data_IF_519450520226
#
_entry.id   IF_519450520226
#
_cell.length_a   1.000
_cell.length_b   1.000
_cell.length_c   1.000
_cell.angle_alpha   90.00
_cell.angle_beta   90.00
_cell.angle_gamma   90.00
#
_symmetry.space_group_name_H-M   'P 1'
#
loop_
_entity.id
_entity.type
_entity.pdbx_description
1 polymer ?
#
# COMPACT_ATOMS: atom_id res chain seq x y z
N UNK A 1 21.45 7.18 -31.32
CA UNK A 1 20.77 5.85 -30.76
C UNK A 1 21.73 6.04 -29.42
N UNK A 2 20.88 5.72 -28.67
CA UNK A 2 20.93 6.02 -26.79
C UNK A 2 20.98 4.73 -26.66
N UNK A 3 22.74 4.19 -25.99
CA UNK A 3 22.77 3.05 -25.35
C UNK A 3 21.67 2.37 -24.54
N UNK A 4 21.09 0.94 -24.48
CA UNK A 4 21.05 0.50 -23.70
C UNK A 4 21.51 0.65 -22.37
N UNK A 5 20.46 0.58 -21.21
CA UNK A 5 20.34 0.63 -19.48
C UNK A 5 21.53 2.20 -19.62
N UNK A 6 21.10 2.89 -20.02
CA UNK A 6 21.33 4.73 -19.23
C UNK A 6 20.10 4.90 -18.67
N UNK A 7 20.11 5.18 -17.24
CA UNK A 7 19.40 5.68 -16.42
C UNK A 7 18.43 6.20 -16.78
N UNK A 8 17.38 6.65 -16.48
CA UNK A 8 16.29 7.92 -16.27
C UNK A 8 16.88 9.29 -16.05
N UNK A 9 17.09 10.57 -16.54
CA UNK A 9 17.48 11.75 -15.96
C UNK A 9 18.87 11.71 -15.99
N UNK A 10 19.72 10.83 -16.95
CA UNK A 10 20.96 10.84 -17.33
C UNK A 10 21.16 12.24 -18.26
N UNK A 11 21.84 13.52 -18.09
CA UNK A 11 22.03 14.24 -19.26
C UNK A 11 23.30 14.04 -20.47
N UNK A 12 23.47 13.65 -21.40
CA UNK A 12 24.10 13.59 -22.62
C UNK A 12 24.48 14.91 -22.99
N UNK A 13 25.71 15.16 -22.97
CA UNK A 13 26.16 16.42 -23.88
C UNK A 13 26.55 16.22 -25.60
N UNK A 14 26.12 16.80 -26.35
CA UNK A 14 26.37 16.87 -27.76
C UNK A 14 27.10 18.14 -28.05
N UNK A 15 28.33 17.53 -28.75
CA UNK A 15 29.14 18.54 -29.28
C UNK A 15 28.87 18.26 -31.05
N UNK A 16 28.21 20.11 -30.87
CA UNK A 16 27.24 20.65 -32.69
C UNK A 16 28.61 21.34 -33.17
N UNK A 17 29.43 20.67 -34.59
CA UNK A 17 29.90 21.66 -35.63
C UNK A 17 29.52 21.61 -36.46
N UNK A 18 29.44 23.28 -37.01
CA UNK A 18 28.73 23.61 -38.60
C UNK A 18 29.96 24.03 -39.09
N UNK A 19 29.98 23.45 -40.48
CA UNK A 19 31.24 24.92 -41.03
C UNK A 19 30.47 25.16 -42.18
N UNK A 20 31.16 26.48 -42.63
CA UNK A 20 30.83 27.28 -43.70
C UNK A 20 31.98 27.43 -44.84
N UNK A 21 32.35 26.78 -45.70
CA UNK A 21 33.34 27.36 -46.31
C UNK A 21 34.58 26.72 -45.35
N UNK A 22 35.80 28.16 -45.03
CA UNK A 22 36.83 27.55 -44.09
C UNK A 22 36.68 27.87 -42.20
N UNK A 23 35.29 29.02 -42.24
CA UNK A 23 35.09 29.02 -41.25
C UNK A 23 33.64 27.60 -40.18
N UNK A 24 34.42 27.67 -39.28
CA UNK A 24 33.61 26.43 -38.04
C UNK A 24 33.63 27.39 -36.97
N UNK A 25 32.28 26.92 -36.71
CA UNK A 25 31.41 27.23 -35.26
C UNK A 25 31.09 26.06 -34.25
N UNK A 26 31.34 26.21 -33.33
CA UNK A 26 31.19 24.72 -32.38
C UNK A 26 30.12 25.12 -30.98
N UNK A 27 29.34 24.12 -30.90
CA UNK A 27 27.86 24.59 -29.87
C UNK A 27 27.90 23.22 -29.19
N UNK A 28 27.38 23.39 -27.88
CA UNK A 28 27.01 21.99 -27.04
C UNK A 28 25.55 22.63 -26.66
N UNK A 29 24.76 20.98 -27.25
CA UNK A 29 23.45 20.69 -26.83
C UNK A 29 23.63 19.95 -25.71
N UNK A 30 22.44 19.65 -24.74
CA UNK A 30 22.24 18.79 -23.56
C UNK A 30 20.64 18.33 -23.67
N UNK A 31 20.65 16.94 -23.98
CA UNK A 31 19.64 15.78 -24.26
C UNK A 31 19.76 15.23 -22.48
N UNK A 32 18.38 15.67 -22.25
CA UNK A 32 18.15 14.23 -21.18
C UNK A 32 17.25 13.38 -21.44
N UNK A 33 17.84 12.15 -21.02
CA UNK A 33 17.33 10.91 -21.33
C UNK A 33 16.28 11.02 -20.31
N UNK A 34 14.85 10.22 -21.18
CA UNK A 34 13.64 9.75 -20.21
C UNK A 34 13.49 8.40 -20.42
N UNK A 35 13.30 7.54 -18.85
CA UNK A 35 12.48 6.40 -19.04
C UNK A 35 11.52 5.95 -18.50
N UNK A 36 10.68 5.30 -18.43
CA UNK A 36 10.02 5.10 -17.37
C UNK A 36 9.95 4.46 -16.03
N UNK A 37 9.62 4.42 -15.09
CA UNK A 37 9.95 4.14 -14.03
C UNK A 37 8.98 3.45 -13.44
N UNK A 38 8.22 2.64 -13.37
CA UNK A 38 7.19 2.35 -12.49
C UNK A 38 7.07 1.63 -11.18
N UNK A 39 6.63 2.23 -10.08
CA UNK A 39 6.30 1.38 -8.61
C UNK A 39 4.43 1.19 -8.93
N UNK A 40 4.39 0.04 -7.93
CA UNK A 40 3.39 -0.15 -6.83
C UNK A 40 2.96 0.63 -6.37
N UNK A 41 1.75 0.94 -6.52
CA UNK A 41 1.13 2.48 -5.40
C UNK A 41 -0.15 2.11 -4.79
N UNK A 42 -0.13 0.79 -4.79
CA UNK A 42 -0.82 0.26 -3.76
C UNK A 42 -2.46 -1.00 -3.99
N UNK A 43 -2.51 -1.51 -3.01
CA UNK A 43 -3.84 -2.25 -3.44
C UNK A 43 -5.11 -1.92 -3.11
N UNK A 44 -6.20 -1.98 -3.69
CA UNK A 44 -7.54 -1.72 -2.45
C UNK A 44 -8.89 -3.29 -3.22
N UNK A 45 -9.58 -3.32 -2.34
CA UNK A 45 -10.78 -4.20 -2.57
C UNK A 45 -12.15 -3.61 -1.65
N UNK A 46 -12.86 -3.88 -1.98
CA UNK A 46 -14.36 -3.17 -1.29
C UNK A 46 -14.18 -3.85 0.59
N UNK A 47 -13.60 -3.75 1.03
CA UNK A 47 -13.61 -3.70 2.74
C UNK A 47 -13.34 -5.20 3.16
N UNK A 48 -14.63 -6.34 3.30
CA UNK A 48 -14.15 -7.99 3.92
C UNK A 48 -14.64 -8.86 2.55
N UNK A 49 -14.10 -9.50 2.47
CA UNK A 49 -14.37 -10.56 1.73
C UNK A 49 -15.67 -11.92 1.94
N UNK A 50 -16.69 -12.32 1.32
CA UNK A 50 -17.45 -13.26 1.94
C UNK A 50 -17.10 -14.11 1.17
N UNK A 51 -17.01 -15.49 1.64
CA UNK A 51 -16.62 -16.74 1.34
C UNK A 51 -17.91 -17.86 -0.17
N UNK A 52 -17.77 -18.00 -1.03
CA UNK A 52 -18.64 -18.00 -2.27
C UNK A 52 -18.62 -16.87 -3.06
N UNK A 53 -18.48 -16.20 -2.66
CA UNK A 53 -18.64 -14.67 -3.51
C UNK A 53 -17.07 -14.46 -4.38
N UNK A 54 -17.98 -13.50 -5.18
CA UNK A 54 -16.25 -13.05 -6.44
C UNK A 54 -16.89 -10.79 -5.75
N UNK A 55 -15.25 -10.91 -6.17
CA UNK A 55 -15.00 -9.42 -5.97
C UNK A 55 -13.59 -8.77 -6.66
N UNK A 56 -14.18 -6.99 -7.03
CA UNK A 56 -12.94 -6.79 -7.57
C UNK A 56 -11.75 -6.37 -7.05
N UNK A 57 -10.44 -6.82 -6.81
CA UNK A 57 -9.65 -6.34 -6.44
C UNK A 57 -8.99 -5.40 -7.34
N UNK A 58 -8.22 -4.58 -7.32
CA UNK A 58 -7.63 -2.73 -7.89
C UNK A 58 -6.16 -2.94 -7.87
N UNK A 59 -5.20 -3.10 -8.28
CA UNK A 59 -3.81 -2.82 -8.14
C UNK A 59 -3.01 -1.65 -8.92
N UNK A 60 -3.17 -0.47 -8.09
CA UNK A 60 -2.64 0.32 -9.01
C UNK A 60 -0.77 0.74 -9.30
N UNK A 61 -0.36 0.95 -10.33
CA UNK A 61 1.31 1.18 -10.59
C UNK A 61 1.48 2.82 -11.09
N UNK A 62 2.53 3.39 -10.69
CA UNK A 62 2.74 4.77 -10.81
C UNK A 62 4.19 4.68 -12.01
N UNK A 63 3.99 6.10 -12.83
CA UNK A 63 4.88 6.00 -13.26
C UNK A 63 5.99 7.28 -13.23
N UNK A 64 6.80 7.14 -12.47
CA UNK A 64 7.88 7.91 -11.56
C UNK A 64 8.96 8.24 -12.67
N UNK A 65 9.08 8.01 -13.39
CA UNK A 65 10.37 8.36 -14.56
C UNK A 65 9.84 9.71 -15.32
N UNK A 66 10.17 9.94 -16.55
CA UNK A 66 10.19 11.46 -17.41
C UNK A 66 10.23 10.60 -18.83
N UNK A 67 9.90 9.30 -19.18
CA UNK A 67 8.98 8.74 -20.29
C UNK A 67 7.76 7.79 -20.25
N UNK A 68 6.89 7.48 -21.07
CA UNK A 68 5.48 6.70 -21.25
C UNK A 68 6.04 5.65 -20.58
N UNK A 69 5.30 4.54 -20.16
CA UNK A 69 5.20 2.98 -20.40
C UNK A 69 4.53 3.01 -21.35
N UNK A 70 5.09 1.87 -22.39
CA UNK A 70 4.04 1.28 -23.52
C UNK A 70 3.84 -0.05 -22.97
N UNK A 71 2.50 -0.93 -23.85
CA UNK A 71 2.39 -1.96 -23.92
C UNK A 71 2.51 -2.56 -22.52
N UNK A 72 1.78 -2.00 -21.30
CA UNK A 72 2.04 -2.13 -19.91
C UNK A 72 0.62 -3.21 -19.60
N UNK A 73 1.05 -3.84 -19.12
CA UNK A 73 0.45 -5.63 -18.69
C UNK A 73 1.10 -5.73 -16.94
N UNK A 74 -0.16 -6.22 -16.59
CA UNK A 74 -0.16 -6.81 -15.02
C UNK A 74 -0.85 -8.18 -14.91
N UNK A 75 -0.26 -9.06 -14.31
CA UNK A 75 -0.45 -10.53 -14.04
C UNK A 75 -0.43 -10.61 -12.61
N UNK A 76 -1.77 -10.76 -12.26
CA UNK A 76 -2.01 -10.93 -10.61
C UNK A 76 -1.87 -12.50 -10.64
N UNK A 77 -1.74 -13.02 -9.41
CA UNK A 77 -0.93 -14.74 -8.85
C UNK A 77 -1.31 -14.21 -7.34
N UNK A 78 -1.91 -15.91 -6.83
CA UNK A 78 -2.22 -15.87 -5.41
C UNK A 78 -1.50 -17.43 -5.54
N UNK A 79 -0.70 -17.63 -4.01
CA UNK A 79 -0.46 -18.84 -3.07
C UNK A 79 -1.70 -19.56 -2.64
N UNK A 80 -2.89 -19.05 -2.43
CA UNK A 80 -3.99 -19.56 -1.21
C UNK A 80 -4.97 -20.22 -2.63
N UNK A 81 -5.27 -21.44 -1.57
CA UNK A 81 -5.88 -22.34 -2.45
C UNK A 81 -7.10 -21.85 -2.30
N UNK A 82 -7.90 -21.18 -1.54
CA UNK A 82 -9.00 -20.58 -1.40
C UNK A 82 -9.46 -19.65 -2.33
N UNK A 83 -8.11 -18.93 -2.94
CA UNK A 83 -8.51 -17.47 -4.04
C UNK A 83 -8.29 -18.59 -5.37
N UNK A 84 -9.50 -17.71 -6.40
CA UNK A 84 -9.23 -18.37 -7.87
C UNK A 84 -9.47 -16.50 -8.09
N UNK A 85 -8.25 -16.15 -9.66
CA UNK A 85 -8.31 -15.16 -10.32
C UNK A 85 -9.05 -15.60 -11.69
N UNK A 86 -10.25 -15.16 -11.95
CA UNK A 86 -10.99 -15.31 -13.26
C UNK A 86 -10.13 -15.10 -14.76
N UNK A 87 -9.25 -14.16 -14.41
CA UNK A 87 -8.42 -13.45 -15.38
C UNK A 87 -7.31 -13.00 -14.71
N UNK A 88 -5.87 -13.68 -15.13
CA UNK A 88 -5.19 -13.15 -13.89
C UNK A 88 -4.38 -11.95 -14.80
N UNK A 89 -4.32 -11.67 -16.12
CA UNK A 89 -3.82 -10.71 -16.69
C UNK A 89 -4.49 -9.65 -17.34
N UNK A 90 -4.46 -8.30 -17.31
CA UNK A 90 -4.97 -7.06 -17.66
C UNK A 90 -4.14 -6.00 -18.44
N UNK A 91 -4.43 -5.63 -19.44
CA UNK A 91 -3.59 -4.89 -20.47
C UNK A 91 -4.26 -3.27 -19.64
N UNK A 92 -3.18 -2.26 -19.28
CA UNK A 92 -3.56 -0.91 -18.83
C UNK A 92 -2.91 -0.13 -20.06
N UNK A 93 -2.51 -0.62 -20.86
CA UNK A 93 -1.48 -0.01 -22.19
C UNK A 93 -0.06 1.22 -22.13
N UNK A 94 -1.13 2.45 -22.55
CA UNK A 94 0.15 3.35 -21.88
C UNK A 94 -0.22 4.16 -20.59
N UNK A 95 1.12 4.06 -20.02
CA UNK A 95 1.15 5.04 -18.50
C UNK A 95 2.35 6.40 -18.70
N UNK A 96 1.28 7.34 -19.14
CA UNK A 96 2.72 8.82 -18.87
C UNK A 96 3.47 8.70 -17.69
N UNK A 97 4.03 9.76 -17.82
CA UNK A 97 5.05 10.23 -16.97
C UNK A 97 4.10 10.95 -15.90
N UNK A 98 4.26 10.50 -14.60
CA UNK A 98 3.35 11.05 -12.95
C UNK A 98 1.83 10.22 -12.74
N UNK A 99 1.87 9.95 -14.56
CA UNK A 99 0.72 8.61 -14.63
C UNK A 99 0.46 7.52 -13.51
N UNK A 100 -1.03 7.07 -13.24
CA UNK A 100 -1.42 5.96 -12.52
C UNK A 100 -1.86 5.36 -13.56
N UNK A 101 -1.51 3.63 -13.97
CA UNK A 101 -2.01 2.72 -14.27
C UNK A 101 -2.51 2.25 -13.45
N UNK A 102 -4.18 1.55 -13.32
CA UNK A 102 -4.95 0.70 -12.11
C UNK A 102 -5.49 -0.73 -13.41
N UNK A 103 -5.19 -1.88 -12.65
CA UNK A 103 -5.41 -2.93 -13.14
C UNK A 103 -6.89 -3.69 -12.40
N UNK A 104 -7.39 -3.92 -13.14
CA UNK A 104 -8.54 -4.79 -11.95
C UNK A 104 -8.70 -6.15 -12.31
N UNK A 105 -9.15 -6.88 -11.66
CA UNK A 105 -8.92 -8.32 -11.59
C UNK A 105 -10.22 -8.70 -10.33
N UNK A 106 -11.13 -9.49 -10.94
CA UNK A 106 -12.13 -10.31 -10.67
C UNK A 106 -11.29 -11.40 -9.76
N UNK A 107 -11.67 -12.08 -8.75
CA UNK A 107 -10.95 -12.80 -7.62
C UNK A 107 -12.69 -13.47 -7.12
N UNK A 108 -12.71 -14.39 -6.85
CA UNK A 108 -13.46 -15.92 -6.42
C UNK A 108 -12.93 -16.40 -4.81
N UNK A 109 -13.22 -16.29 -4.16
CA UNK A 109 -13.20 -16.52 -2.73
C UNK A 109 -13.75 -17.77 -2.23
N UNK A 110 -13.37 -19.27 -2.14
CA UNK A 110 -14.18 -20.55 -1.75
C UNK A 110 -14.70 -20.87 -0.82
N UNK A 111 -16.14 -21.16 -1.11
CA UNK A 111 -16.96 -21.24 0.20
C UNK A 111 -16.72 -22.29 1.30
N UNK A 112 -15.27 -22.88 1.04
CA UNK A 112 -14.99 -23.34 2.18
C UNK A 112 -13.44 -22.49 3.19
N UNK A 113 -13.97 -21.55 2.44
CA UNK A 113 -12.44 -20.54 3.35
C UNK A 113 -12.87 -20.02 4.70
N UNK A 114 -12.50 -20.06 5.89
CA UNK A 114 -12.48 -19.81 6.43
C UNK A 114 -12.57 -18.15 6.99
N UNK A 115 -13.03 -17.02 7.39
CA UNK A 115 -13.66 -15.58 7.35
C UNK A 115 -12.04 -15.09 8.25
N UNK A 116 -11.68 -15.90 8.66
CA UNK A 116 -10.07 -15.29 9.79
C UNK A 116 -9.00 -15.25 8.57
N UNK A 117 -9.25 -16.08 7.49
CA UNK A 117 -8.24 -15.95 6.37
C UNK A 117 -7.49 -14.91 5.89
N UNK A 118 -5.96 -14.82 5.73
CA UNK A 118 -5.29 -14.10 4.90
C UNK A 118 -5.26 -14.57 3.42
N UNK A 119 -5.90 -13.77 2.77
CA UNK A 119 -5.27 -14.39 1.00
C UNK A 119 -4.71 -13.73 0.29
N UNK A 120 -3.46 -14.24 0.38
CA UNK A 120 -2.77 -13.31 -0.27
C UNK A 120 -2.69 -13.13 -1.77
N UNK A 121 -2.40 -11.63 -2.61
CA UNK A 121 -2.01 -11.62 -3.41
C UNK A 121 -0.93 -11.03 -4.50
N UNK A 122 -0.18 -11.41 -5.46
CA UNK A 122 0.84 -10.97 -5.71
C UNK A 122 0.35 -10.15 -7.33
N UNK A 123 1.19 -9.10 -8.07
CA UNK A 123 1.40 -8.27 -8.57
C UNK A 123 2.56 -8.29 -9.83
N UNK A 124 2.71 -8.87 -10.94
CA UNK A 124 3.73 -8.38 -12.05
C UNK A 124 3.27 -7.52 -12.86
N UNK A 125 4.38 -6.59 -12.85
CA UNK A 125 3.84 -5.44 -14.10
C UNK A 125 5.25 -5.71 -14.74
N UNK A 126 4.53 -5.66 -15.96
CA UNK A 126 5.78 -5.43 -17.71
C UNK A 126 5.17 -4.52 -18.49
N UNK A 127 5.88 -4.19 -19.07
CA UNK A 127 5.82 -2.98 -20.24
C UNK A 127 7.42 -3.26 -21.27
N UNK A 128 7.07 -2.06 -22.41
CA UNK A 128 8.21 -2.71 -23.64
C UNK A 128 9.68 -2.39 -22.51
N UNK A 129 10.67 -2.64 -23.42
CA UNK A 129 11.82 -2.08 -23.27
C UNK A 129 12.42 -3.04 -21.59
N UNK A 130 11.74 -3.79 -21.16
CA UNK A 130 12.13 -4.89 -20.35
C UNK A 130 11.64 -3.93 -18.69
N UNK A 131 10.76 -2.73 -19.01
CA UNK A 131 10.65 -2.69 -17.30
C UNK A 131 9.50 -3.15 -16.87
N UNK A 132 10.24 -3.72 -15.77
CA UNK A 132 9.90 -4.62 -15.01
C UNK A 132 9.49 -3.75 -13.30
N UNK A 133 8.06 -4.48 -12.77
CA UNK A 133 7.68 -3.77 -11.53
C UNK A 133 6.86 -4.84 -10.64
N UNK A 134 6.76 -5.23 -9.15
CA UNK A 134 6.12 -6.20 -8.55
C UNK A 134 5.08 -4.99 -7.57
N UNK A 135 3.84 -5.91 -6.91
CA UNK A 135 3.31 -5.20 -6.07
C UNK A 135 2.36 -6.44 -5.01
N UNK A 136 2.09 -6.60 -3.89
CA UNK A 136 1.62 -7.41 -3.33
C UNK A 136 0.65 -6.53 -2.83
N UNK A 137 -0.85 -7.49 -2.04
CA UNK A 137 -1.80 -7.41 -1.36
C UNK A 137 -2.55 -8.84 -1.08
N UNK A 138 -3.47 -8.58 0.02
CA UNK A 138 -4.12 -9.16 0.54
C UNK A 138 -5.56 -8.96 0.96
N UNK A 139 -6.19 -10.19 0.54
CA UNK A 139 -7.58 -9.96 1.05
C UNK A 139 -7.61 -10.35 1.99
N UNK A 140 -8.50 -9.61 3.04
CA UNK A 140 -8.69 -9.90 4.60
C UNK A 140 -10.11 -9.04 5.30
N UNK A 141 -10.64 -10.23 5.83
CA UNK A 141 -11.73 -9.40 7.36
C UNK A 141 -11.01 -8.35 7.87
N UNK A 142 -11.42 -7.78 8.50
CA UNK A 142 -11.50 -6.92 9.65
C UNK A 142 -12.72 -6.09 10.37
N UNK A 143 -12.37 -6.05 11.43
CA UNK A 143 -13.63 -5.19 12.68
C UNK A 143 -13.05 -4.29 13.50
N UNK A 144 -13.53 -3.40 13.68
CA UNK A 144 -13.48 -1.97 14.90
C UNK A 144 -13.35 -2.55 15.89
N UNK A 145 -12.52 -2.27 16.83
CA UNK A 145 -12.59 -2.62 18.13
C UNK A 145 -12.34 -1.12 18.96
N UNK A 146 -13.20 -0.87 19.78
CA UNK A 146 -13.28 0.33 20.51
C UNK A 146 -12.51 0.53 21.92
N UNK A 147 -11.93 1.27 22.10
CA UNK A 147 -10.99 1.34 23.16
C UNK A 147 -11.78 2.73 23.88
N UNK A 148 -12.44 2.67 25.03
CA UNK A 148 -12.83 3.45 25.64
C UNK A 148 -12.01 3.99 26.96
N UNK A 149 -11.28 4.79 27.38
CA UNK A 149 -10.25 5.46 28.03
C UNK A 149 -10.55 6.32 29.18
N UNK A 150 -10.73 6.07 30.10
CA UNK A 150 -11.28 7.36 31.02
C UNK A 150 -10.56 7.74 31.76
N UNK A 151 -9.99 8.75 32.87
CA UNK A 151 -9.68 9.64 33.91
C UNK A 151 -10.41 9.88 34.63
N UNK A 152 -10.62 9.80 36.06
CA UNK A 152 -11.46 10.20 37.05
C UNK A 152 -11.64 11.25 37.43
N UNK A 153 -10.33 11.76 37.68
CA UNK A 153 -9.58 13.38 37.59
C UNK A 153 -9.89 14.06 36.83
N UNK A 154 -9.46 13.98 35.40
CA UNK A 154 -9.95 14.58 34.17
C UNK A 154 -8.61 15.59 33.74
N UNK A 155 -7.58 15.54 34.17
CA UNK A 155 -6.84 15.88 33.22
C UNK A 155 -5.58 14.78 32.56
N UNK A 156 -6.24 14.03 32.64
CA UNK A 156 -5.51 12.81 31.73
C UNK A 156 -4.89 11.42 32.43
N UNK A 157 -4.26 10.94 31.18
CA UNK A 157 -3.58 9.59 32.17
C UNK A 157 -1.81 9.73 32.70
N UNK A 158 -1.49 11.09 32.51
CA UNK A 158 -0.72 11.30 32.93
C UNK A 158 1.50 10.32 32.67
N UNK A 159 1.14 10.37 31.53
CA UNK A 159 1.88 9.36 31.11
C UNK A 159 2.06 8.21 31.05
N UNK A 160 0.73 7.39 31.71
CA UNK A 160 0.29 6.04 31.20
C UNK A 160 -0.32 6.10 29.96
N UNK A 161 -0.66 4.99 29.19
CA UNK A 161 -0.56 4.46 28.02
C UNK A 161 -1.23 2.83 27.68
N UNK A 162 -2.20 2.21 27.19
CA UNK A 162 -1.85 1.22 26.55
C UNK A 162 -0.77 0.81 25.25
N UNK A 163 -0.08 -0.22 25.43
CA UNK A 163 0.32 -0.91 24.00
C UNK A 163 -0.44 -1.74 23.44
N UNK A 164 -1.29 -1.31 22.28
CA UNK A 164 -1.46 -2.84 21.62
C UNK A 164 -0.62 -3.28 20.90
N UNK A 165 -0.57 -4.81 20.58
CA UNK A 165 1.08 -5.52 19.88
C UNK A 165 -0.64 -6.31 19.01
N UNK A 166 -0.20 -6.17 17.79
CA UNK A 166 -0.69 -6.84 17.06
C UNK A 166 -0.07 -8.48 16.31
N UNK A 167 -0.40 -9.67 16.42
CA UNK A 167 -0.06 -11.10 16.27
C UNK A 167 0.75 -11.51 14.90
N UNK A 168 -0.10 -10.30 13.95
CA UNK A 168 0.46 -10.83 11.91
C UNK A 168 1.76 -9.54 12.02
N UNK A 169 2.09 -8.64 12.91
CA UNK A 169 3.30 -8.10 12.43
C UNK A 169 2.73 -6.28 11.85
N UNK A 170 1.81 -5.85 12.51
CA UNK A 170 1.44 -5.23 12.37
C UNK A 170 2.12 -4.13 12.89
N UNK A 171 2.45 -2.76 13.40
CA UNK A 171 2.70 -1.65 14.02
C UNK A 171 2.34 -1.68 15.31
N UNK A 172 2.55 -1.93 16.47
CA UNK A 172 2.27 -1.41 18.00
C UNK A 172 1.75 -0.11 17.64
N UNK A 173 0.12 -0.02 18.53
CA UNK A 173 -0.20 0.95 18.84
C UNK A 173 -0.02 1.28 20.28
N UNK A 174 0.19 3.26 20.65
CA UNK A 174 -0.12 3.41 21.46
C UNK A 174 -0.86 4.18 21.93
N UNK A 175 -2.29 4.00 22.90
CA UNK A 175 -3.40 4.56 23.69
C UNK A 175 -2.55 5.33 24.37
N UNK A 176 -3.05 7.05 24.26
CA UNK A 176 -2.94 7.48 26.30
C UNK A 176 -3.84 8.80 26.05
N UNK A 177 -4.06 9.38 27.25
CA UNK A 177 -4.60 10.52 27.33
C UNK A 177 -4.23 11.67 27.69
N UNK A 178 -4.14 12.97 27.40
CA UNK A 178 -3.49 13.71 27.26
C UNK A 178 -3.64 14.79 28.23
N UNK A 179 -5.55 14.98 28.31
CA UNK A 179 -6.31 15.73 28.99
C UNK A 179 -7.26 14.89 29.28
N UNK A 180 -8.17 15.53 29.51
CA UNK A 180 -9.57 15.52 30.19
C UNK A 180 -10.13 14.27 30.85
N UNK A 181 -11.72 13.70 30.71
CA UNK A 181 -11.74 12.36 31.64
C UNK A 181 -12.45 11.71 30.42
N UNK A 182 -12.41 11.36 29.28
CA UNK A 182 -12.70 10.25 28.58
C UNK A 182 -11.92 10.77 27.33
N UNK A 183 -11.30 9.42 26.36
CA UNK A 183 -10.86 9.57 24.86
C UNK A 183 -11.46 8.31 24.07
N UNK A 184 -12.04 8.15 23.49
CA UNK A 184 -12.43 7.06 22.52
C UNK A 184 -11.33 6.42 20.94
N UNK A 185 -10.98 5.87 21.22
CA UNK A 185 -10.14 5.20 19.82
C UNK A 185 -10.38 3.72 19.17
N UNK A 186 -10.51 4.03 17.55
CA UNK A 186 -11.18 2.65 17.06
C UNK A 186 -9.87 2.53 16.61
N UNK A 187 -10.02 1.12 16.77
CA UNK A 187 -8.57 0.68 16.11
C UNK A 187 -9.25 -0.36 14.70
N UNK A 188 -9.28 -0.64 13.72
CA UNK A 188 -9.43 -1.66 12.47
C UNK A 188 -8.07 -2.88 13.10
N UNK A 189 -8.75 -3.79 13.00
CA UNK A 189 -7.90 -5.00 13.14
C UNK A 189 -8.54 -5.88 12.32
N UNK A 190 -7.57 -6.82 11.63
CA UNK A 190 -7.32 -8.11 11.15
C UNK A 190 -8.40 -8.94 11.93
N UNK A 191 -9.61 -9.97 11.26
CA UNK A 191 -10.62 -10.41 11.92
C UNK A 191 -9.38 -11.95 12.25
N UNK A 192 -9.55 -12.51 13.22
CA UNK A 192 -8.70 -13.86 13.92
C UNK A 192 -6.90 -13.54 14.33
N UNK A 193 -6.75 -12.49 13.97
CA UNK A 193 -5.82 -11.91 14.92
C UNK A 193 -5.71 -11.84 15.96
N UNK A 194 -4.73 -12.24 16.86
CA UNK A 194 -4.47 -12.46 18.27
C UNK A 194 -3.70 -10.58 18.58
N UNK A 195 -4.47 -10.05 19.73
CA UNK A 195 -4.19 -8.75 19.74
C UNK A 195 -3.84 -8.94 21.59
N UNK A 196 -3.13 -8.69 21.86
CA UNK A 196 -2.29 -8.40 23.15
C UNK A 196 -2.36 -6.63 23.85
N UNK A 197 -3.03 -6.78 24.91
CA UNK A 197 -2.85 -4.87 24.98
C UNK A 197 -2.40 -5.24 26.67
N UNK A 198 -1.53 -4.27 26.93
CA UNK A 198 -0.32 -3.67 27.87
C UNK A 198 -0.23 -2.39 28.48
N UNK A 199 -1.20 -2.66 29.63
CA UNK A 199 -1.23 -1.16 30.70
C UNK A 199 0.40 -0.80 31.14
N UNK A 200 0.89 0.73 30.32
CA UNK A 200 1.89 0.97 31.10
C UNK A 200 1.75 2.00 32.11
N UNK A 201 2.15 1.99 33.31
CA UNK A 201 1.61 2.98 34.27
C UNK A 201 2.84 4.27 34.05
N UNK A 202 1.43 4.97 34.37
CA UNK A 202 2.45 6.48 34.21
C UNK A 202 2.43 7.35 36.09
N UNK A 203 1.82 8.77 36.28
CA UNK A 203 2.02 8.81 37.26
C UNK A 203 0.17 9.25 37.22
N UNK A 204 -0.21 8.43 38.89
CA UNK A 204 -1.72 8.64 39.01
C UNK A 204 -2.33 7.45 38.46
N UNK A 205 -1.62 6.39 38.68
CA UNK A 205 -2.65 5.15 37.44
C UNK A 205 -4.27 4.67 38.04
N UNK A 206 -4.42 5.20 39.60
CA UNK A 206 -5.64 4.55 40.16
C UNK A 206 -6.48 5.11 39.38
N UNK A 207 -6.25 6.12 38.67
CA UNK A 207 -7.58 7.56 37.98
C UNK A 207 -7.68 6.73 36.53
N UNK A 208 -6.85 5.87 36.24
CA UNK A 208 -7.04 5.44 34.68
C UNK A 208 -7.73 4.13 34.82
N UNK A 209 -8.56 4.18 33.40
CA UNK A 209 -9.05 2.87 33.33
C UNK A 209 -9.88 2.88 32.53
N UNK A 210 -9.79 1.72 31.67
CA UNK A 210 -10.66 1.57 30.03
C UNK A 210 -11.09 0.25 29.72
N UNK A 211 -12.55 0.48 28.91
CA UNK A 211 -12.95 -0.80 28.44
C UNK A 211 -12.57 -1.28 26.95
N UNK A 212 -12.66 -2.58 26.09
CA UNK A 212 -12.44 -2.82 24.90
C UNK A 212 -13.84 -3.29 24.34
N UNK A 213 -14.34 -3.14 23.64
CA UNK A 213 -15.79 -3.57 22.78
C UNK A 213 -15.47 -3.55 21.59
N UNK A 214 -16.16 -3.87 20.70
CA UNK A 214 -16.85 -3.74 19.45
C UNK A 214 -17.58 -2.68 18.98
N UNK A 215 -17.69 -2.61 17.43
CA UNK A 215 -18.61 -1.56 17.21
C UNK A 215 -19.89 -1.68 17.68
N UNK A 216 -20.56 -3.27 18.06
CA UNK A 216 -21.94 -3.86 18.26
C UNK A 216 -21.88 -3.64 19.29
N UNK A 217 -21.16 -3.02 20.51
CA UNK A 217 -21.38 -3.02 21.67
C UNK A 217 -21.04 -4.28 22.62
N UNK A 218 -20.46 -5.59 21.86
CA UNK A 218 -19.93 -6.72 22.44
C UNK A 218 -18.27 -6.60 22.67
N UNK A 219 -18.10 -8.00 23.64
CA UNK A 219 -17.16 -7.76 24.55
C UNK A 219 -16.37 -9.10 23.59
#
# INVERSE_FOLDING_TARGET
TIAEGVEDGTKIQINVTMTCGSTEWTGKAVVTVGAPIIVFDGFQFAGSYIPGESQTVVANFKNTGHYMATNSVVTASTTSEYLTIENNTFEIGTIDPDGIGTALFTVTVAEACDPTEVLPLEFAFTADNGVEATGNGALKNTCNVIFNMSDSYGDGWNGAKLIVEFGDGSPAQNLTMTSGSSIEYNLEITTGVHVTVKFVGGSYNSECSFNIQYEDGTL
#
